data_IF_544797932985
#
_entry.id   IF_544797932985
#
_cell.length_a   1.000
_cell.length_b   1.000
_cell.length_c   1.000
_cell.angle_alpha   90.00
_cell.angle_beta   90.00
_cell.angle_gamma   90.00
#
_symmetry.space_group_name_H-M   'P 1'
#
loop_
_entity.id
_entity.type
_entity.pdbx_description
1 polymer ?
#
# COMPACT_ATOMS: atom_id res chain seq x y z
N UNK A 1 -25.79 -35.11 30.29
CA UNK A 1 -26.83 -35.58 31.33
C UNK A 1 -26.69 -37.09 31.55
N UNK A 2 -26.52 -37.86 29.96
CA UNK A 2 -26.50 -39.22 30.15
C UNK A 2 -25.06 -40.27 30.19
N UNK A 3 -23.86 -39.27 30.56
CA UNK A 3 -22.63 -40.09 30.39
C UNK A 3 -22.14 -39.80 32.88
N UNK A 4 -23.11 -39.26 33.05
CA UNK A 4 -22.87 -39.20 34.30
C UNK A 4 -23.06 -40.41 35.18
N UNK A 5 -24.60 -40.82 34.67
CA UNK A 5 -25.51 -41.64 35.36
C UNK A 5 -24.26 -42.87 35.06
N UNK A 6 -23.92 -43.23 33.79
CA UNK A 6 -22.96 -44.66 33.39
C UNK A 6 -21.79 -44.73 34.16
N UNK A 7 -21.24 -43.58 34.63
CA UNK A 7 -20.17 -44.02 35.86
C UNK A 7 -20.48 -44.25 36.94
N UNK A 8 -21.69 -43.53 37.85
CA UNK A 8 -21.68 -43.62 38.88
C UNK A 8 -22.62 -45.48 39.23
N UNK A 9 -23.12 -46.37 38.13
CA UNK A 9 -22.94 -47.80 37.23
C UNK A 9 -22.05 -48.52 37.80
N UNK A 10 -21.06 -47.95 37.44
CA UNK A 10 -19.78 -48.40 37.46
C UNK A 10 -18.73 -48.24 38.75
N UNK A 11 -19.32 -47.46 39.45
CA UNK A 11 -18.35 -47.02 40.97
C UNK A 11 -19.23 -47.71 41.57
N UNK A 12 -20.64 -48.48 41.80
CA UNK A 12 -21.33 -49.38 42.61
C UNK A 12 -20.78 -51.05 42.71
N UNK A 13 -20.81 -51.15 41.41
CA UNK A 13 -20.35 -52.50 40.76
C UNK A 13 -18.91 -52.96 41.22
N UNK A 14 -18.14 -51.82 41.62
CA UNK A 14 -16.87 -52.29 42.21
C UNK A 14 -16.50 -52.08 43.56
N UNK A 15 -17.71 -51.32 44.34
CA UNK A 15 -17.78 -51.69 45.89
C UNK A 15 -18.39 -52.41 46.31
N UNK A 16 -19.12 -53.11 45.79
CA UNK A 16 -19.68 -54.28 45.91
C UNK A 16 -18.72 -55.76 45.67
N UNK A 17 -17.60 -55.54 44.90
CA UNK A 17 -16.78 -56.51 44.82
C UNK A 17 -15.95 -56.39 45.87
N UNK A 18 -15.69 -55.09 46.53
CA UNK A 18 -14.10 -55.46 47.25
C UNK A 18 -15.46 -55.40 49.04
N UNK A 19 -16.54 -55.35 48.90
CA UNK A 19 -17.28 -56.15 50.09
C UNK A 19 -17.40 -57.49 50.53
N UNK A 20 -17.25 -58.32 49.38
CA UNK A 20 -17.28 -59.64 49.12
C UNK A 20 -15.91 -60.25 49.84
N UNK A 21 -15.11 -59.52 49.39
CA UNK A 21 -14.11 -60.12 49.64
C UNK A 21 -13.38 -59.98 51.37
N UNK A 22 -14.30 -59.00 51.79
CA UNK A 22 -13.85 -58.98 53.58
C UNK A 22 -14.81 -59.97 53.76
N UNK A 23 -15.42 -60.15 53.90
CA UNK A 23 -16.44 -61.10 54.25
C UNK A 23 -16.05 -63.12 54.28
N UNK A 24 -14.86 -62.88 53.40
CA UNK A 24 -14.03 -64.80 53.00
C UNK A 24 -12.91 -64.74 54.42
N UNK A 25 -12.60 -63.49 54.86
CA UNK A 25 -11.89 -63.91 55.76
C UNK A 25 -11.90 -64.88 57.18
N UNK A 26 -13.23 -65.24 56.91
CA UNK A 26 -13.82 -66.08 58.27
C UNK A 26 -14.36 -67.38 58.45
N UNK A 27 -13.48 -68.15 56.93
CA UNK A 27 -13.68 -69.67 56.90
C UNK A 27 -12.39 -69.95 56.76
N UNK A 28 -11.93 -70.07 58.24
CA UNK A 28 -11.20 -71.83 58.49
C UNK A 28 -11.30 -72.86 58.28
N UNK A 29 -10.46 -74.09 56.97
CA UNK A 29 -10.86 -75.09 56.64
C UNK A 29 -11.75 -75.61 55.50
N UNK A 30 -11.00 -75.58 54.66
CA UNK A 30 -11.40 -76.52 53.56
C UNK A 30 -9.85 -76.17 52.61
N UNK A 31 -9.19 -77.46 52.38
CA UNK A 31 -8.04 -78.01 51.50
C UNK A 31 -8.07 -77.90 50.16
N UNK A 32 -9.65 -77.20 50.21
CA UNK A 32 -9.69 -77.62 47.72
C UNK A 32 -9.55 -76.34 47.13
N UNK A 33 -9.25 -75.22 47.99
CA UNK A 33 -9.58 -74.04 47.27
C UNK A 33 -7.65 -73.78 46.28
N UNK A 34 -6.89 -74.22 46.95
CA UNK A 34 -5.48 -74.12 47.07
C UNK A 34 -5.14 -74.16 45.27
N UNK A 35 -5.38 -74.89 44.39
CA UNK A 35 -5.01 -75.34 42.99
C UNK A 35 -5.79 -73.82 42.24
N UNK A 36 -6.63 -73.28 42.90
CA UNK A 36 -7.28 -72.07 42.08
C UNK A 36 -6.58 -70.63 42.11
N UNK A 37 -6.02 -70.56 43.18
CA UNK A 37 -5.36 -69.45 43.88
C UNK A 37 -3.68 -69.47 43.25
N UNK A 38 -3.08 -70.47 43.20
CA UNK A 38 -2.26 -70.72 42.39
C UNK A 38 -2.00 -70.74 41.07
N UNK A 39 -3.36 -70.63 40.36
CA UNK A 39 -3.55 -70.40 38.81
C UNK A 39 -3.51 -68.91 38.71
N UNK A 40 -4.24 -68.08 39.65
CA UNK A 40 -4.32 -67.01 39.16
C UNK A 40 -3.48 -65.83 39.50
N UNK A 41 -2.31 -66.66 40.56
CA UNK A 41 -0.81 -65.73 40.60
C UNK A 41 -0.11 -66.22 39.60
N UNK A 42 0.04 -67.10 39.11
CA UNK A 42 0.38 -67.93 38.04
C UNK A 42 0.15 -66.71 37.05
N UNK A 43 -0.62 -66.52 36.89
CA UNK A 43 -1.30 -65.68 35.65
C UNK A 43 -1.10 -64.12 35.68
N UNK A 44 -0.83 -63.52 36.96
CA UNK A 44 -0.17 -62.39 37.07
C UNK A 44 1.19 -62.70 37.07
N UNK A 45 2.21 -63.47 36.81
CA UNK A 45 3.85 -63.58 36.72
C UNK A 45 4.08 -63.71 35.33
N UNK A 46 3.03 -64.13 34.47
CA UNK A 46 3.27 -64.22 33.13
C UNK A 46 3.12 -63.18 32.18
N UNK A 47 3.38 -61.69 32.81
CA UNK A 47 3.11 -60.73 31.83
C UNK A 47 4.18 -59.77 32.28
N UNK A 48 5.54 -60.05 32.38
CA UNK A 48 6.81 -59.56 31.58
C UNK A 48 8.40 -60.55 31.37
N UNK A 49 7.85 -61.00 29.95
CA UNK A 49 8.69 -60.97 29.12
C UNK A 49 8.00 -60.87 27.79
N UNK A 50 8.86 -60.07 27.62
CA UNK A 50 8.54 -59.46 26.17
C UNK A 50 9.54 -59.98 25.46
N UNK A 51 8.44 -60.85 24.29
CA UNK A 51 9.61 -62.17 23.89
C UNK A 51 10.21 -60.85 22.61
N UNK A 52 10.90 -61.41 22.18
CA UNK A 52 11.86 -60.80 21.17
C UNK A 52 11.13 -60.32 19.78
N UNK A 53 9.88 -61.04 19.45
CA UNK A 53 9.37 -61.13 18.78
C UNK A 53 8.79 -59.62 18.55
N UNK A 54 8.29 -59.13 19.49
CA UNK A 54 7.40 -57.93 20.08
C UNK A 54 8.20 -56.64 19.42
N UNK A 55 10.08 -56.71 19.82
CA UNK A 55 10.46 -55.65 19.17
C UNK A 55 10.94 -55.89 17.45
N UNK A 56 10.30 -56.90 17.03
CA UNK A 56 10.21 -56.47 15.48
C UNK A 56 9.14 -56.16 14.66
N UNK A 57 7.78 -56.10 15.33
CA UNK A 57 6.43 -55.50 15.03
C UNK A 57 6.64 -53.85 15.61
N UNK A 58 7.12 -53.84 16.49
CA UNK A 58 7.10 -52.36 16.58
C UNK A 58 8.41 -51.42 15.59
N UNK A 59 9.19 -51.42 15.20
CA UNK A 59 9.85 -51.42 13.73
C UNK A 59 8.78 -50.47 12.89
N UNK A 60 8.07 -51.01 12.08
CA UNK A 60 7.03 -50.02 11.01
C UNK A 60 6.23 -48.91 11.79
N UNK A 61 5.78 -49.67 12.72
CA UNK A 61 5.32 -48.28 13.94
C UNK A 61 5.67 -46.95 14.37
N UNK A 62 7.06 -46.80 14.57
CA UNK A 62 8.08 -45.99 14.74
C UNK A 62 8.41 -45.05 13.32
N UNK A 63 8.60 -46.24 12.64
CA UNK A 63 8.99 -45.55 11.06
C UNK A 63 7.48 -43.78 10.63
N UNK A 64 6.33 -45.14 10.72
CA UNK A 64 4.94 -44.24 10.65
C UNK A 64 4.92 -43.38 11.26
N UNK A 65 5.38 -42.85 12.44
CA UNK A 65 5.18 -41.91 13.48
C UNK A 65 6.18 -40.89 12.99
N UNK A 66 7.63 -41.46 12.66
CA UNK A 66 8.23 -40.42 11.92
C UNK A 66 7.68 -39.19 10.67
N UNK A 67 7.30 -40.24 10.04
CA UNK A 67 6.50 -39.82 8.41
C UNK A 67 4.97 -38.98 8.64
N UNK A 68 4.59 -39.18 10.27
CA UNK A 68 3.36 -38.55 9.93
C UNK A 68 4.26 -37.02 10.51
N UNK A 69 4.90 -36.63 11.20
CA UNK A 69 5.22 -35.69 12.15
C UNK A 69 6.29 -34.74 11.07
N UNK A 70 7.20 -35.05 10.28
CA UNK A 70 7.96 -34.74 8.94
C UNK A 70 6.86 -34.26 7.91
N UNK A 71 5.87 -34.88 7.37
CA UNK A 71 4.82 -34.54 6.77
C UNK A 71 4.12 -33.46 7.63
N UNK A 72 3.62 -33.15 8.91
CA UNK A 72 2.93 -32.48 9.23
C UNK A 72 3.51 -30.98 9.36
N UNK A 73 4.96 -31.45 9.98
CA UNK A 73 5.64 -30.42 9.84
C UNK A 73 6.12 -29.33 8.70
N UNK A 74 6.33 -30.16 7.73
CA UNK A 74 6.54 -29.89 5.93
C UNK A 74 5.75 -29.07 5.32
N UNK A 75 4.21 -29.34 5.49
CA UNK A 75 3.39 -28.64 4.99
C UNK A 75 2.98 -27.51 5.83
N UNK A 76 3.26 -27.91 7.42
CA UNK A 76 2.66 -26.30 7.92
C UNK A 76 3.89 -25.57 7.96
N UNK A 77 4.98 -25.96 7.08
CA UNK A 77 6.31 -24.63 7.40
C UNK A 77 6.00 -24.43 5.87
N UNK A 78 5.76 -25.05 4.81
CA UNK A 78 5.58 -24.23 3.61
C UNK A 78 4.73 -23.64 3.81
N UNK A 79 3.33 -23.40 4.02
CA UNK A 79 2.01 -22.60 4.11
C UNK A 79 2.18 -21.70 5.40
N UNK A 80 3.25 -21.45 6.19
CA UNK A 80 3.70 -20.53 6.78
C UNK A 80 4.79 -19.83 5.81
N UNK A 81 5.46 -20.18 5.28
CA UNK A 81 6.12 -19.20 4.14
C UNK A 81 5.66 -18.79 3.12
N UNK A 82 4.39 -19.32 2.65
CA UNK A 82 3.97 -18.87 1.83
C UNK A 82 3.27 -17.55 2.42
N UNK A 83 2.48 -17.70 3.28
CA UNK A 83 1.50 -16.70 4.03
C UNK A 83 2.35 -15.40 4.33
N UNK A 84 3.36 -15.94 4.93
CA UNK A 84 4.66 -14.49 4.87
C UNK A 84 5.30 -13.81 4.03
N UNK A 85 5.67 -14.70 3.15
CA UNK A 85 5.72 -14.24 1.51
C UNK A 85 4.60 -12.87 0.65
N UNK A 86 3.68 -13.63 1.19
CA UNK A 86 2.40 -12.98 0.25
C UNK A 86 2.04 -11.82 1.33
N UNK A 87 1.80 -12.14 2.35
CA UNK A 87 1.71 -11.09 3.01
C UNK A 87 2.64 -9.43 3.01
N UNK A 88 3.94 -10.04 2.94
CA UNK A 88 5.09 -8.89 2.99
C UNK A 88 5.62 -8.36 1.62
N UNK A 89 5.01 -8.95 0.39
CA UNK A 89 5.08 -8.95 -0.83
C UNK A 89 3.91 -7.40 -1.05
N UNK A 90 4.67 -6.18 -1.96
CA UNK A 90 4.14 -5.14 -2.15
C UNK A 90 3.14 -4.90 -3.26
N UNK A 91 2.73 -4.13 -3.53
CA UNK A 91 1.74 -3.70 -4.96
C UNK A 91 2.96 -3.27 -6.13
N UNK A 92 3.80 -2.60 -5.36
CA UNK A 92 4.49 -2.34 -6.32
C UNK A 92 5.65 -2.82 -6.75
N UNK A 93 6.23 -3.86 -6.09
CA UNK A 93 6.80 -4.63 -6.34
C UNK A 93 6.59 -6.18 -7.66
N UNK A 94 5.05 -6.35 -7.42
CA UNK A 94 4.39 -7.21 -8.32
C UNK A 94 4.19 -6.39 -9.92
N UNK A 95 4.28 -4.98 -9.81
CA UNK A 95 3.91 -3.95 -10.89
C UNK A 95 5.18 -4.27 -11.26
N UNK A 96 6.08 -3.69 -10.93
CA UNK A 96 7.82 -3.69 -11.41
C UNK A 96 8.14 -5.25 -11.89
N UNK A 97 8.03 -5.83 -11.04
CA UNK A 97 8.22 -7.92 -11.89
C UNK A 97 7.32 -7.75 -12.93
N UNK A 98 6.15 -7.74 -13.15
CA UNK A 98 5.12 -7.47 -14.52
C UNK A 98 5.99 -7.00 -15.57
N UNK A 99 6.27 -5.47 -15.62
CA UNK A 99 7.04 -4.74 -16.36
C UNK A 99 8.05 -5.39 -16.77
N UNK A 100 8.61 -6.06 -16.08
CA UNK A 100 10.34 -6.83 -16.20
C UNK A 100 9.55 -8.30 -17.11
N UNK A 101 8.46 -8.65 -17.42
CA UNK A 101 7.89 -10.08 -18.43
C UNK A 101 7.55 -10.65 -17.97
N UNK A 102 7.95 -10.71 -16.30
CA UNK A 102 7.40 -12.14 -15.76
C UNK A 102 6.00 -12.34 -15.57
N UNK A 103 5.37 -13.06 -16.36
CA UNK A 103 4.04 -13.55 -16.78
C UNK A 103 3.13 -13.70 -15.12
N UNK A 104 3.85 -14.70 -14.18
CA UNK A 104 4.30 -15.01 -13.24
C UNK A 104 3.30 -13.50 -12.13
N UNK A 105 3.91 -13.05 -12.28
CA UNK A 105 3.90 -11.56 -11.99
C UNK A 105 2.46 -10.90 -12.00
N UNK A 106 1.88 -10.97 -12.81
CA UNK A 106 0.28 -10.27 -13.21
C UNK A 106 -0.54 -11.36 -12.45
N UNK A 107 -0.43 -12.66 -11.47
CA UNK A 107 -1.18 -13.66 -11.19
C UNK A 107 -0.86 -12.84 -9.80
N UNK A 108 0.39 -12.51 -9.39
CA UNK A 108 0.85 -11.62 -7.48
C UNK A 108 0.08 -10.78 -7.49
N UNK A 109 0.32 -9.78 -8.61
CA UNK A 109 -0.29 -8.66 -8.63
C UNK A 109 -1.74 -8.76 -8.33
N UNK A 110 -2.81 -9.80 -8.90
CA UNK A 110 -4.31 -10.38 -8.56
C UNK A 110 -4.62 -10.36 -7.22
N UNK A 111 -3.75 -11.73 -6.68
CA UNK A 111 -3.67 -11.59 -5.62
C UNK A 111 -3.40 -10.96 -4.44
N UNK A 112 -2.72 -9.48 -4.53
CA UNK A 112 -2.48 -8.65 -3.70
C UNK A 112 -3.59 -7.61 -3.97
N UNK A 113 -4.17 -7.73 -5.15
CA UNK A 113 -5.69 -6.95 -5.50
C UNK A 113 -6.78 -7.66 -4.22
N UNK A 114 -6.97 -9.24 -4.61
CA UNK A 114 -8.24 -9.97 -3.63
C UNK A 114 -7.33 -11.02 -2.66
N UNK A 115 -6.65 -10.12 -1.34
CA UNK A 115 -5.65 -11.45 -0.82
C UNK A 115 -6.26 -12.58 0.00
N UNK A 116 -7.87 -12.71 0.46
CA UNK A 116 -8.63 -13.20 1.00
C UNK A 116 -8.62 -14.43 0.62
N UNK A 117 -8.84 -14.52 -1.02
CA UNK A 117 -8.58 -16.14 -1.47
C UNK A 117 -7.19 -16.98 -1.34
N UNK A 118 -6.24 -16.40 -1.42
CA UNK A 118 -4.99 -16.96 -1.11
C UNK A 118 -4.55 -17.42 0.05
N UNK A 119 -5.14 -16.39 0.86
CA UNK A 119 -5.20 -16.55 2.10
C UNK A 119 -5.83 -17.44 3.07
N UNK A 120 -7.31 -17.48 2.37
CA UNK A 120 -7.72 -18.51 2.55
C UNK A 120 -7.75 -19.92 2.39
N UNK A 121 -6.90 -19.80 1.01
CA UNK A 121 -6.66 -21.31 0.67
C UNK A 121 -5.05 -21.84 1.41
N UNK A 122 -3.76 -21.02 2.02
CA UNK A 122 -3.21 -21.51 2.86
C UNK A 122 -3.43 -21.82 4.20
N UNK A 123 -4.34 -20.87 5.06
CA UNK A 123 -4.72 -21.32 6.09
C UNK A 123 -5.51 -22.31 6.27
N UNK A 124 -5.92 -22.94 4.84
CA UNK A 124 -7.04 -24.10 5.02
C UNK A 124 -6.30 -25.07 5.05
N UNK A 125 -5.13 -25.67 4.31
CA UNK A 125 -4.05 -26.47 4.10
C UNK A 125 -3.15 -26.74 5.32
N UNK A 126 -3.21 -25.71 5.95
CA UNK A 126 -2.20 -25.40 7.31
C UNK A 126 -3.14 -25.92 8.68
N UNK A 127 -4.33 -25.39 8.50
CA UNK A 127 -5.09 -25.96 9.58
C UNK A 127 -5.64 -27.66 9.48
N UNK A 128 -5.92 -27.72 8.39
CA UNK A 128 -5.83 -29.06 7.94
C UNK A 128 -5.01 -30.06 8.53
N UNK A 129 -3.50 -29.79 8.05
CA UNK A 129 -1.95 -30.34 8.22
C UNK A 129 -2.11 -30.18 9.90
N UNK A 130 -1.55 -29.54 10.67
CA UNK A 130 -1.90 -29.29 11.70
C UNK A 130 -3.03 -30.23 12.57
N UNK A 131 -4.11 -29.72 11.96
CA UNK A 131 -5.48 -30.74 13.21
C UNK A 131 -5.30 -32.24 12.44
N UNK A 132 -5.03 -32.47 11.20
CA UNK A 132 -4.85 -34.01 11.16
C UNK A 132 -3.54 -34.74 11.23
N UNK A 133 -2.82 -34.05 11.23
CA UNK A 133 -1.17 -34.23 11.79
C UNK A 133 -1.06 -34.73 13.37
N UNK A 134 -1.33 -33.92 14.28
CA UNK A 134 -1.46 -33.42 15.31
C UNK A 134 -2.25 -35.02 15.51
N UNK A 135 -3.34 -35.44 15.25
CA UNK A 135 -4.44 -36.89 15.60
C UNK A 135 -4.00 -37.75 14.79
N UNK A 136 -2.99 -37.82 13.93
CA UNK A 136 -2.68 -38.67 13.30
C UNK A 136 -0.86 -39.53 14.20
N UNK A 137 -0.50 -38.08 14.54
CA UNK A 137 0.68 -38.49 15.32
C UNK A 137 0.47 -38.85 16.93
N UNK A 138 -0.69 -38.44 17.78
CA UNK A 138 -1.26 -38.90 18.82
C UNK A 138 -1.82 -40.44 18.81
N UNK A 139 -2.58 -40.38 17.59
CA UNK A 139 -3.19 -41.55 17.59
C UNK A 139 -1.72 -43.22 17.21
N UNK A 140 -0.88 -42.76 16.63
CA UNK A 140 0.59 -43.60 16.38
C UNK A 140 1.42 -43.40 17.42
N UNK A 141 1.33 -42.82 18.51
CA UNK A 141 2.23 -42.25 19.34
C UNK A 141 1.11 -43.65 20.71
N UNK A 142 0.12 -43.04 20.76
CA UNK A 142 -0.59 -44.13 21.68
C UNK A 142 0.17 -45.81 21.21
N UNK A 143 -0.26 -45.99 19.90
CA UNK A 143 0.33 -46.99 19.84
C UNK A 143 1.58 -48.05 19.99
N UNK A 144 2.88 -47.06 19.60
CA UNK A 144 4.17 -46.90 19.97
C UNK A 144 4.69 -47.18 21.79
N UNK A 145 3.98 -46.20 22.30
CA UNK A 145 4.42 -45.93 23.86
C UNK A 145 3.48 -46.06 24.62
N UNK A 146 2.43 -46.59 24.39
CA UNK A 146 1.27 -46.50 25.01
C UNK A 146 0.59 -44.81 25.29
N UNK A 147 -0.54 -44.69 25.74
CA UNK A 147 -1.83 -43.87 26.22
C UNK A 147 -1.26 -42.80 27.25
N UNK A 148 -0.36 -43.14 28.24
CA UNK A 148 0.15 -42.44 29.14
C UNK A 148 1.14 -41.57 28.50
N UNK A 149 1.85 -41.67 27.54
CA UNK A 149 2.89 -40.44 27.06
C UNK A 149 2.39 -39.95 25.64
N UNK A 150 1.21 -39.89 25.41
CA UNK A 150 0.62 -39.47 24.19
C UNK A 150 0.08 -37.65 24.82
N UNK A 151 0.37 -37.30 26.17
CA UNK A 151 0.52 -36.27 26.04
C UNK A 151 1.60 -35.54 25.92
N UNK A 152 2.78 -36.15 26.48
CA UNK A 152 4.28 -34.97 26.24
C UNK A 152 4.73 -35.35 24.95
N UNK A 153 4.06 -36.03 23.89
CA UNK A 153 4.69 -36.36 22.44
C UNK A 153 3.60 -35.22 21.54
N UNK A 154 2.34 -34.99 22.24
CA UNK A 154 1.88 -33.73 21.72
C UNK A 154 2.25 -32.67 22.01
N UNK A 155 2.45 -32.57 23.15
CA UNK A 155 2.89 -31.11 23.60
C UNK A 155 4.59 -30.88 23.15
N UNK A 156 5.60 -31.28 22.73
CA UNK A 156 6.41 -31.75 22.20
C UNK A 156 6.46 -31.34 20.92
N UNK A 157 5.04 -31.95 19.94
CA UNK A 157 4.79 -31.66 18.83
C UNK A 157 4.52 -30.30 18.77
N UNK A 158 3.82 -30.21 19.51
CA UNK A 158 3.13 -28.43 19.72
C UNK A 158 4.12 -27.40 19.40
N UNK A 159 4.83 -27.76 20.33
CA UNK A 159 6.22 -26.69 20.29
C UNK A 159 7.14 -26.80 19.33
N UNK A 160 6.92 -28.29 18.56
CA UNK A 160 8.13 -28.61 17.10
C UNK A 160 7.11 -27.48 16.01
N UNK A 161 5.78 -27.77 16.29
CA UNK A 161 5.29 -26.85 15.15
C UNK A 161 5.37 -25.60 15.06
N UNK A 162 4.99 -24.98 16.69
CA UNK A 162 5.50 -23.22 16.92
C UNK A 162 6.70 -23.22 16.45
N UNK A 163 7.74 -23.65 16.67
CA UNK A 163 9.26 -23.20 16.19
C UNK A 163 9.55 -23.78 14.95
N UNK A 164 9.32 -24.97 14.38
CA UNK A 164 10.11 -25.08 13.26
C UNK A 164 8.92 -24.59 12.12
N UNK A 165 7.74 -24.41 12.30
CA UNK A 165 6.81 -24.99 11.27
C UNK A 165 6.31 -23.38 11.26
N UNK A 166 6.29 -22.37 12.08
CA UNK A 166 5.34 -21.01 12.17
C UNK A 166 6.69 -19.77 12.72
N UNK A 167 7.40 -19.80 13.67
CA UNK A 167 8.01 -18.50 13.95
C UNK A 167 9.31 -18.66 12.99
N UNK A 168 9.59 -19.51 12.38
CA UNK A 168 11.45 -19.80 11.81
C UNK A 168 11.08 -19.84 10.36
N UNK A 169 9.66 -20.45 9.79
CA UNK A 169 9.33 -20.00 8.53
C UNK A 169 8.80 -18.56 8.18
N UNK A 170 8.32 -18.48 8.64
CA UNK A 170 7.24 -16.77 9.09
C UNK A 170 8.49 -16.03 9.06
N UNK A 171 9.70 -15.93 9.45
CA UNK A 171 10.48 -15.10 9.34
C UNK A 171 11.45 -15.18 8.82
N UNK A 172 11.88 -16.46 8.04
CA UNK A 172 12.41 -16.70 6.32
C UNK A 172 11.51 -15.72 5.74
N UNK A 173 10.62 -16.19 5.47
CA UNK A 173 9.23 -16.06 4.16
C UNK A 173 9.43 -14.12 4.13
N UNK A 174 9.07 -13.50 5.63
CA UNK A 174 9.06 -12.23 5.37
C UNK A 174 10.64 -11.81 5.24
N UNK A 175 11.79 -12.46 5.38
CA UNK A 175 12.63 -11.67 5.34
C UNK A 175 13.39 -11.47 3.66
N UNK A 176 13.23 -13.07 2.98
CA UNK A 176 13.53 -12.75 1.98
C UNK A 176 12.72 -13.09 0.93
N UNK A 177 11.49 -12.46 0.59
CA UNK A 177 10.22 -12.48 0.35
C UNK A 177 10.32 -11.98 -0.92
N UNK A 178 11.31 -10.77 -1.31
CA UNK A 178 11.87 -10.90 -2.49
C UNK A 178 12.34 -11.82 -3.82
N UNK A 179 12.58 -12.68 -3.33
CA UNK A 179 13.67 -13.31 -3.85
C UNK A 179 12.42 -14.98 -3.86
N UNK A 180 11.76 -15.01 -3.20
CA UNK A 180 10.64 -16.17 -2.83
C UNK A 180 9.38 -15.68 -3.54
N UNK A 181 8.14 -14.59 -3.94
CA UNK A 181 7.48 -14.38 -4.53
C UNK A 181 6.97 -14.88 -5.65
N UNK A 182 7.60 -15.04 -6.69
CA UNK A 182 7.40 -15.65 -7.76
C UNK A 182 7.36 -16.83 -7.60
N UNK A 183 8.24 -17.46 -7.09
CA UNK A 183 7.74 -19.17 -6.81
C UNK A 183 6.96 -19.10 -5.84
N UNK A 184 6.74 -18.69 -4.59
CA UNK A 184 5.41 -18.26 -3.79
C UNK A 184 3.89 -18.96 -4.19
N UNK A 185 3.83 -17.12 -5.25
CA UNK A 185 3.02 -16.86 -6.02
C UNK A 185 2.95 -18.97 -7.02
N UNK A 186 3.63 -19.66 -8.14
CA UNK A 186 3.25 -20.49 -8.44
C UNK A 186 2.80 -21.75 -7.54
N UNK A 187 3.16 -21.97 -6.46
CA UNK A 187 2.45 -23.20 -5.54
C UNK A 187 1.23 -22.07 -5.16
N UNK A 188 0.81 -21.36 -4.36
CA UNK A 188 -0.50 -20.31 -3.70
C UNK A 188 -1.51 -20.95 -5.27
N UNK A 189 -0.79 -20.93 -6.38
CA UNK A 189 -2.10 -21.00 -7.81
C UNK A 189 -2.31 -22.44 -7.51
N UNK A 190 -2.07 -23.33 -6.91
CA UNK A 190 -1.73 -24.69 -7.55
C UNK A 190 -2.97 -24.97 -5.81
N UNK A 191 -2.09 -24.44 -4.81
CA UNK A 191 -2.59 -24.76 -3.54
C UNK A 191 -4.53 -24.55 -3.49
N UNK A 192 -4.85 -22.86 -4.27
CA UNK A 192 -5.69 -22.95 -4.19
C UNK A 192 -6.51 -23.74 -4.82
N UNK A 193 -6.29 -24.56 -6.12
CA UNK A 193 -6.96 -25.50 -6.74
C UNK A 193 -7.02 -26.90 -6.05
N UNK A 194 -6.38 -27.06 -5.22
CA UNK A 194 -6.26 -27.98 -4.27
C UNK A 194 -7.36 -27.63 -2.96
N UNK A 195 -7.44 -27.00 -2.35
CA UNK A 195 -8.17 -26.15 -1.38
C UNK A 195 -9.47 -25.76 -2.01
N UNK A 196 -9.75 -25.79 -3.27
CA UNK A 196 -10.87 -24.93 -3.72
C UNK A 196 -12.15 -24.92 -2.93
N UNK A 197 -12.73 -25.90 -2.39
CA UNK A 197 -14.28 -26.19 -1.91
C UNK A 197 -13.97 -25.51 -0.06
N UNK A 198 -12.68 -25.15 0.66
CA UNK A 198 -12.39 -24.66 1.64
C UNK A 198 -12.70 -23.32 0.95
N UNK A 199 -11.93 -22.73 -0.25
CA UNK A 199 -11.82 -21.32 -0.51
C UNK A 199 -13.29 -20.63 -0.98
N UNK A 200 -14.44 -21.25 -1.13
CA UNK A 200 -15.40 -21.36 -1.74
C UNK A 200 -16.12 -20.86 -0.71
N UNK A 201 -16.38 -22.09 0.47
CA UNK A 201 -16.76 -21.54 2.08
C UNK A 201 -16.23 -20.58 2.39
N UNK A 202 -14.95 -20.27 2.57
CA UNK A 202 -14.75 -18.76 3.06
C UNK A 202 -14.74 -17.73 2.08
N UNK A 203 -15.14 -17.73 1.15
CA UNK A 203 -15.74 -16.46 0.32
C UNK A 203 -16.95 -16.40 0.59
N UNK A 204 -17.95 -17.61 0.68
CA UNK A 204 -19.54 -16.86 0.86
C UNK A 204 -19.45 -16.30 2.30
N UNK A 205 -18.84 -16.98 3.03
CA UNK A 205 -18.86 -16.25 4.67
C UNK A 205 -18.56 -14.82 4.26
N UNK A 206 -17.24 -14.19 3.68
CA UNK A 206 -16.85 -13.21 3.94
C UNK A 206 -17.83 -12.51 3.09
N UNK A 207 -18.60 -12.88 1.92
CA UNK A 207 -19.61 -12.16 1.32
C UNK A 207 -20.67 -11.62 2.11
N UNK A 208 -20.92 -12.28 3.01
CA UNK A 208 -22.21 -11.78 4.46
C UNK A 208 -21.57 -11.35 4.80
N UNK A 209 -20.78 -11.11 5.36
CA UNK A 209 -20.38 -9.61 6.07
C UNK A 209 -19.76 -8.86 6.05
N UNK A 210 -20.25 -8.37 4.32
CA UNK A 210 -20.28 -7.31 3.65
C UNK A 210 -19.03 -6.22 3.80
N UNK A 211 -18.21 -6.72 2.88
CA UNK A 211 -17.32 -6.33 2.35
C UNK A 211 -17.08 -5.60 1.67
N UNK A 212 -17.69 -4.01 1.14
CA UNK A 212 -17.16 -3.11 -0.19
C UNK A 212 -15.58 -2.99 0.57
N UNK A 213 -14.72 -3.63 -1.14
CA UNK A 213 -13.90 -3.74 -1.36
C UNK A 213 -13.91 -1.95 -2.20
N UNK A 214 -13.57 -1.16 -1.35
CA UNK A 214 -13.15 -0.31 -1.93
C UNK A 214 -12.24 -0.48 -2.69
N UNK A 215 -11.96 -0.04 -3.80
CA UNK A 215 -10.77 -0.17 -4.76
C UNK A 215 -9.42 0.42 -4.22
N UNK A 216 -8.72 -0.36 -3.54
CA UNK A 216 -7.20 -0.02 -3.47
C UNK A 216 -6.17 0.88 -4.55
N UNK A 217 -7.17 1.98 -4.70
CA UNK A 217 -6.96 3.22 -4.95
C UNK A 217 -5.77 4.12 -4.44
N UNK A 218 -4.28 4.05 -4.46
CA UNK A 218 -3.39 4.81 -3.82
C UNK A 218 -3.78 6.09 -3.95
N UNK A 219 -4.22 6.92 -2.91
CA UNK A 219 -4.28 8.15 -2.92
C UNK A 219 -2.96 9.26 -2.94
N UNK A 220 -3.49 10.59 -3.45
CA UNK A 220 -2.20 11.40 -3.64
C UNK A 220 -1.59 12.02 -2.18
N UNK A 221 -2.11 12.12 -0.85
CA UNK A 221 -2.08 11.43 0.67
C UNK A 221 -0.49 10.78 0.91
N UNK A 222 -1.30 9.40 0.65
CA UNK A 222 -0.61 8.32 0.47
C UNK A 222 0.90 8.21 -0.34
N UNK A 223 1.19 8.52 -1.68
CA UNK A 223 1.86 9.20 -2.44
C UNK A 223 2.94 9.81 -1.72
N UNK A 224 2.44 10.80 -1.38
CA UNK A 224 2.84 11.93 -0.24
C UNK A 224 3.87 11.58 0.56
N UNK A 225 3.13 10.44 1.44
CA UNK A 225 3.55 9.71 2.66
C UNK A 225 4.42 8.85 2.26
N UNK A 226 4.50 8.37 1.08
CA UNK A 226 5.43 7.50 0.92
C UNK A 226 7.11 8.02 0.35
N UNK A 227 6.79 9.49 -0.36
CA UNK A 227 8.01 10.39 -0.70
C UNK A 227 8.49 10.99 0.48
N UNK A 228 7.48 11.04 1.76
CA UNK A 228 8.28 11.75 2.94
C UNK A 228 9.08 10.49 3.92
N UNK A 229 8.65 9.12 3.57
CA UNK A 229 9.30 7.64 4.28
C UNK A 229 10.82 7.91 3.44
N UNK A 230 10.74 8.21 1.73
CA UNK A 230 11.58 7.87 0.93
C UNK A 230 12.98 8.65 1.25
N UNK A 231 12.42 9.65 1.79
CA UNK A 231 13.46 10.77 2.72
C UNK A 231 14.07 10.37 3.40
N UNK A 232 13.69 9.79 4.64
CA UNK A 232 13.80 9.09 5.80
C UNK A 232 15.12 7.99 5.58
N UNK A 233 14.32 7.52 4.66
CA UNK A 233 15.09 5.88 3.92
C UNK A 233 16.58 6.94 3.52
N UNK A 234 16.69 8.07 2.54
CA UNK A 234 17.59 8.40 2.11
C UNK A 234 17.52 7.75 0.40
N UNK A 235 16.73 7.92 0.26
CA UNK A 235 15.74 7.53 -1.04
C UNK A 235 15.79 8.55 -1.69
N UNK A 236 15.39 9.43 -1.40
CA UNK A 236 15.18 10.81 -2.21
C UNK A 236 15.65 12.14 -1.09
N UNK A 237 16.44 13.07 -1.82
CA UNK A 237 16.97 14.46 -1.24
C UNK A 237 15.41 15.30 -0.57
N UNK A 238 15.75 16.15 0.37
CA UNK A 238 14.59 16.94 1.05
C UNK A 238 14.15 18.04 -0.60
N UNK A 239 15.10 18.07 -1.76
CA UNK A 239 14.70 18.95 -2.46
C UNK A 239 13.84 18.34 -3.46
N UNK A 240 14.46 16.95 -3.85
CA UNK A 240 13.11 16.11 -4.51
C UNK A 240 11.62 15.98 -3.95
N UNK A 241 11.61 15.76 -2.79
CA UNK A 241 10.60 15.69 -1.88
C UNK A 241 9.49 17.08 -2.30
N UNK A 242 10.09 18.21 -2.03
CA UNK A 242 9.35 19.47 -2.07
C UNK A 242 8.97 19.82 -3.91
N UNK A 243 9.77 19.26 -4.48
CA UNK A 243 9.24 18.99 -6.11
C UNK A 243 8.02 18.28 -6.75
N UNK A 244 8.31 16.92 -6.12
CA UNK A 244 6.90 15.61 -6.04
C UNK A 244 6.08 16.17 -5.30
N UNK A 245 5.92 16.90 -3.96
CA UNK A 245 4.71 17.64 -3.31
C UNK A 245 4.16 18.41 -4.04
N UNK A 246 5.09 19.55 -4.43
CA UNK A 246 4.23 20.64 -5.08
C UNK A 246 3.95 20.26 -6.76
N UNK A 247 4.04 19.52 -7.31
CA UNK A 247 3.28 18.71 -8.30
C UNK A 247 1.81 18.00 -8.15
N UNK A 248 2.20 17.40 -6.93
CA UNK A 248 0.61 16.38 -6.68
C UNK A 248 -0.04 17.92 -6.07
N UNK A 249 -0.24 19.05 -5.89
CA UNK A 249 -0.58 19.83 -5.74
C UNK A 249 -0.94 20.94 -6.66
N UNK A 250 -0.70 20.52 -7.73
CA UNK A 250 -0.93 21.77 -8.96
C UNK A 250 -2.48 21.25 -9.18
N UNK A 251 -3.21 20.61 -9.31
CA UNK A 251 -4.33 20.46 -9.75
C UNK A 251 -5.56 21.22 -8.47
N UNK A 252 -4.95 21.51 -7.38
CA UNK A 252 -5.62 21.98 -6.14
C UNK A 252 -5.06 23.76 -6.14
N UNK A 253 -4.38 24.04 -6.92
CA UNK A 253 -4.01 25.32 -7.16
C UNK A 253 -4.82 26.26 -8.64
N UNK A 254 -5.27 27.40 -8.34
CA UNK A 254 -6.18 27.94 -9.00
C UNK A 254 -4.65 29.14 -9.86
N UNK A 255 -5.64 29.62 -10.49
CA UNK A 255 -4.84 30.67 -11.62
C UNK A 255 -4.54 31.76 -10.30
N UNK A 256 -5.75 32.35 -9.44
CA UNK A 256 -5.66 33.51 -8.74
C UNK A 256 -4.65 33.30 -7.59
N UNK A 257 -4.06 32.19 -7.42
CA UNK A 257 -2.79 31.76 -6.63
C UNK A 257 -1.35 31.95 -6.99
N UNK A 258 -1.20 31.79 -8.48
CA UNK A 258 -0.13 31.86 -8.86
C UNK A 258 0.06 33.45 -9.82
N UNK A 259 -0.87 33.75 -10.01
CA UNK A 259 -0.87 34.74 -11.17
C UNK A 259 -0.48 36.26 -10.78
N UNK A 260 0.35 36.69 -11.81
CA UNK A 260 0.68 38.05 -11.50
C UNK A 260 0.00 39.08 -11.77
N UNK A 261 -0.82 40.11 -10.75
CA UNK A 261 -1.62 40.61 -10.14
C UNK A 261 -1.42 41.82 -11.52
N UNK A 262 -2.65 41.70 -12.44
CA UNK A 262 -3.43 43.30 -13.44
C UNK A 262 -2.04 44.65 -12.97
N UNK A 263 -2.26 44.69 -11.43
CA UNK A 263 -1.89 46.42 -10.93
C UNK A 263 -0.17 46.61 -11.44
N UNK A 264 0.56 45.45 -12.10
CA UNK A 264 1.60 45.17 -11.85
C UNK A 264 2.29 44.75 -13.36
N UNK A 265 1.52 44.73 -14.15
CA UNK A 265 1.67 44.20 -15.55
C UNK A 265 1.71 45.12 -16.25
N UNK A 266 3.19 45.10 -17.12
CA UNK A 266 3.84 45.97 -18.27
C UNK A 266 2.35 46.02 -19.22
N UNK A 267 1.55 46.89 -19.57
CA UNK A 267 0.36 46.56 -20.64
C UNK A 267 0.61 47.83 -22.03
N UNK A 268 0.60 47.59 -22.90
CA UNK A 268 0.36 49.03 -24.06
C UNK A 268 -0.88 48.70 -24.59
N UNK A 269 -1.24 49.93 -25.51
CA UNK A 269 -2.69 50.33 -25.91
C UNK A 269 -2.39 49.79 -27.35
N UNK A 270 -3.41 49.31 -28.44
CA UNK A 270 -3.12 48.97 -29.76
C UNK A 270 -2.62 49.84 -30.62
N UNK A 271 -3.16 51.19 -30.25
CA UNK A 271 -2.94 52.28 -31.19
C UNK A 271 -1.89 52.88 -31.24
N UNK A 272 -0.93 52.36 -29.99
CA UNK A 272 0.26 52.95 -29.87
C UNK A 272 1.17 52.61 -30.80
N UNK A 273 2.16 53.78 -31.84
CA UNK A 273 3.19 53.52 -32.71
C UNK A 273 4.23 52.64 -32.40
N UNK A 274 5.19 51.98 -32.80
CA UNK A 274 6.50 51.63 -32.48
C UNK A 274 6.87 52.36 -32.11
N UNK A 275 6.91 53.61 -32.80
CA UNK A 275 8.02 54.73 -31.91
C UNK A 275 7.34 54.78 -30.28
N UNK A 276 6.64 55.51 -30.72
CA UNK A 276 5.33 55.74 -29.22
C UNK A 276 6.39 54.69 -28.47
N UNK A 277 5.78 53.50 -28.72
CA UNK A 277 6.03 52.42 -27.31
C UNK A 277 7.75 52.26 -27.53
N UNK A 278 8.60 52.71 -27.98
CA UNK A 278 10.29 52.66 -27.90
C UNK A 278 10.59 53.76 -26.97
N UNK A 279 10.28 55.34 -27.11
CA UNK A 279 9.93 56.08 -26.64
C UNK A 279 9.41 56.70 -25.59
N UNK A 280 8.29 55.52 -24.86
CA UNK A 280 7.53 55.62 -23.71
C UNK A 280 8.95 55.51 -22.27
N UNK A 281 8.68 56.31 -21.57
CA UNK A 281 9.76 56.21 -20.86
C UNK A 281 9.27 55.33 -19.48
N UNK A 282 9.07 54.39 -20.19
CA UNK A 282 8.62 53.01 -18.65
C UNK A 282 9.69 52.34 -19.18
N UNK A 283 10.55 52.30 -17.90
CA UNK A 283 11.54 50.88 -17.66
C UNK A 283 11.18 49.65 -17.92
N UNK A 284 10.35 49.99 -17.48
CA UNK A 284 8.80 48.38 -17.35
C UNK A 284 8.90 47.66 -19.01
N UNK A 285 8.28 48.47 -19.74
CA UNK A 285 8.56 48.09 -21.27
C UNK A 285 10.04 47.59 -22.36
N UNK A 286 11.29 48.08 -21.25
CA UNK A 286 12.27 47.75 -22.00
C UNK A 286 12.68 46.00 -20.51
N UNK A 287 12.06 45.76 -20.18
CA UNK A 287 12.20 44.53 -19.18
C UNK A 287 11.35 43.83 -19.56
N UNK A 288 10.84 43.82 -20.31
CA UNK A 288 9.72 42.21 -20.20
C UNK A 288 10.04 42.04 -21.81
N UNK A 289 9.54 40.69 -22.30
CA UNK A 289 10.06 40.20 -23.47
C UNK A 289 8.22 40.17 -24.22
N UNK A 290 7.48 40.03 -23.69
CA UNK A 290 5.83 39.69 -23.71
C UNK A 290 4.93 40.61 -23.36
N UNK A 291 4.46 41.84 -23.83
CA UNK A 291 3.46 42.75 -23.64
C UNK A 291 2.16 42.64 -24.14
N UNK A 292 1.61 42.52 -22.51
CA UNK A 292 -0.25 42.18 -23.22
C UNK A 292 -1.02 43.32 -24.02
N UNK A 293 -1.48 43.50 -24.95
CA UNK A 293 -1.72 44.45 -25.39
C UNK A 293 -3.99 44.48 -25.16
N UNK A 294 -3.97 45.99 -24.87
CA UNK A 294 -5.56 45.77 -24.76
C UNK A 294 -6.07 47.06 -25.91
N UNK A 295 -7.51 47.00 -26.40
CA UNK A 295 -8.13 47.74 -26.49
C UNK A 295 -8.30 48.89 -26.46
N UNK A 296 -8.38 49.75 -26.71
CA UNK A 296 -8.27 51.33 -26.64
C UNK A 296 -9.96 51.89 -26.39
N UNK A 297 -10.90 51.09 -26.58
CA UNK A 297 -12.31 51.30 -26.50
C UNK A 297 -12.69 50.31 -25.61
N UNK A 298 -12.21 49.11 -25.81
CA UNK A 298 -13.57 48.17 -24.15
C UNK A 298 -12.41 48.14 -23.27
N UNK A 299 -11.29 48.14 -23.16
CA UNK A 299 -9.89 47.82 -21.99
C UNK A 299 -10.14 45.90 -21.58
N UNK A 300 -10.21 45.25 -22.65
CA UNK A 300 -10.14 44.03 -22.69
C UNK A 300 -8.43 43.47 -23.68
N UNK A 301 -7.78 42.75 -22.98
CA UNK A 301 -6.64 42.61 -24.00
C UNK A 301 -7.08 41.47 -25.05
N UNK A 302 -6.32 41.91 -26.49
CA UNK A 302 -6.47 41.75 -27.50
C UNK A 302 -5.49 40.34 -28.15
N UNK A 303 -4.74 40.67 -26.97
CA UNK A 303 -3.17 39.78 -27.61
C UNK A 303 -1.84 40.28 -26.60
N UNK A 304 -0.85 40.01 -27.22
CA UNK A 304 0.19 40.25 -26.87
C UNK A 304 1.43 40.61 -27.97
N UNK A 305 2.18 41.39 -27.76
CA UNK A 305 3.51 41.69 -28.51
C UNK A 305 4.64 40.90 -28.17
N UNK A 306 5.68 40.75 -29.08
CA UNK A 306 7.21 40.22 -28.55
C UNK A 306 7.58 41.49 -29.11
N UNK A 307 8.36 41.90 -27.43
CA UNK A 307 9.51 43.00 -27.65
C UNK A 307 10.53 43.21 -28.95
N UNK A 308 10.75 41.85 -28.95
CA UNK A 308 11.78 41.56 -30.30
C UNK A 308 11.59 41.96 -31.16
N UNK A 309 10.08 41.27 -31.83
CA UNK A 309 9.89 41.87 -32.95
C UNK A 309 9.21 43.35 -33.29
N UNK A 310 8.97 43.95 -31.89
CA UNK A 310 8.59 45.19 -32.10
C UNK A 310 10.20 46.34 -32.39
N UNK A 311 11.45 45.51 -32.02
CA UNK A 311 12.52 46.51 -32.51
C UNK A 311 13.11 45.83 -33.14
N UNK A 312 12.83 44.54 -34.09
CA UNK A 312 12.97 44.37 -35.30
C UNK A 312 12.73 45.00 -36.51
N UNK A 313 11.25 45.76 -36.52
CA UNK A 313 10.55 46.38 -37.27
C UNK A 313 11.07 47.79 -37.27
N UNK A 314 11.52 48.11 -35.71
CA UNK A 314 11.92 49.30 -35.49
C UNK A 314 13.26 49.57 -36.44
N UNK A 315 14.41 48.64 -36.27
CA UNK A 315 15.34 49.03 -36.93
C UNK A 315 15.13 48.57 -38.64
N UNK A 316 13.90 48.33 -38.94
CA UNK A 316 13.85 48.50 -40.81
C UNK A 316 13.09 50.41 -41.17
N UNK A 317 13.38 50.97 -40.11
CA UNK A 317 12.61 52.30 -40.70
C UNK A 317 10.91 52.08 -40.26
N UNK A 318 10.60 51.25 -39.53
CA UNK A 318 8.86 51.37 -39.65
C UNK A 318 7.86 51.25 -38.16
N UNK A 319 8.24 53.01 -38.38
CA UNK A 319 8.23 53.55 -36.75
C UNK A 319 6.90 54.23 -37.07
N UNK A 320 5.98 53.85 -38.02
CA UNK A 320 4.69 54.19 -38.14
C UNK A 320 3.89 53.18 -37.66
N UNK A 321 4.40 52.14 -38.05
CA UNK A 321 3.47 50.82 -37.84
C UNK A 321 2.63 51.13 -36.19
N UNK A 322 1.80 50.20 -36.45
CA UNK A 322 0.74 50.00 -35.09
C UNK A 322 1.28 48.95 -34.22
N UNK A 323 1.11 48.53 -32.78
CA UNK A 323 1.26 47.21 -32.37
C UNK A 323 -0.24 46.89 -32.74
N UNK A 324 -0.78 47.02 -33.10
CA UNK A 324 -2.27 46.30 -33.41
C UNK A 324 -1.80 45.76 -34.74
N UNK A 325 -0.84 45.93 -35.02
CA UNK A 325 -0.18 45.21 -36.67
C UNK A 325 0.40 43.46 -35.87
N UNK A 326 1.37 43.68 -35.00
CA UNK A 326 2.10 42.55 -34.51
C UNK A 326 1.44 41.68 -33.16
N UNK A 327 -0.01 42.21 -33.17
CA UNK A 327 -0.70 41.58 -31.79
C UNK A 327 -0.85 40.03 -32.34
N UNK A 328 -0.19 39.59 -31.30
CA UNK A 328 0.10 37.47 -31.25
C UNK A 328 -1.48 37.08 -30.22
N UNK A 329 -2.24 36.30 -30.77
CA UNK A 329 -3.01 36.00 -29.59
C UNK A 329 -2.84 35.65 -28.53
N UNK A 330 -3.62 35.47 -27.51
CA UNK A 330 -3.38 35.09 -26.22
C UNK A 330 -3.97 34.26 -25.87
N UNK A 331 -3.37 32.92 -24.89
CA UNK A 331 -4.82 32.82 -23.85
C UNK A 331 -5.45 33.49 -23.14
N UNK A 332 -6.81 32.55 -22.85
CA UNK A 332 -7.18 33.76 -21.68
C UNK A 332 -7.59 32.39 -20.71
N UNK A 333 -7.32 32.51 -19.37
CA UNK A 333 -8.50 31.89 -18.38
C UNK A 333 -9.15 32.47 -17.29
N UNK A 334 -10.70 31.47 -16.72
CA UNK A 334 -10.62 32.24 -15.19
C UNK A 334 -9.86 32.37 -14.34
N UNK A 335 -9.94 33.30 -13.73
CA UNK A 335 -9.10 33.00 -11.96
C UNK A 335 -8.99 31.92 -11.56
N UNK A 336 -10.48 31.13 -10.87
CA UNK A 336 -10.40 29.57 -10.68
C UNK A 336 -10.19 28.39 -11.56
N UNK A 337 -9.40 28.71 -12.84
CA UNK A 337 -8.80 27.57 -13.59
C UNK A 337 -7.85 27.23 -12.61
N UNK A 338 -7.41 25.49 -12.80
CA UNK A 338 -6.26 25.11 -12.37
C UNK A 338 -5.53 25.19 -12.88
N UNK A 339 -4.12 25.21 -12.25
CA UNK A 339 -2.99 25.52 -12.95
C UNK A 339 -2.35 24.03 -13.97
N UNK A 340 -2.89 23.57 -13.30
CA UNK A 340 -2.86 21.66 -14.09
C UNK A 340 -3.03 21.64 -15.35
N UNK A 341 -4.68 22.51 -15.77
CA UNK A 341 -4.90 22.50 -16.96
C UNK A 341 -4.64 23.97 -18.04
N UNK A 342 -3.70 24.99 -17.47
CA UNK A 342 -3.45 26.25 -17.63
C UNK A 342 -2.15 25.32 -18.39
N UNK A 343 -1.66 24.80 -17.70
CA UNK A 343 -0.26 24.47 -17.78
C UNK A 343 -0.60 23.50 -19.39
N UNK A 344 -1.09 22.56 -19.52
CA UNK A 344 -1.52 21.56 -20.30
C UNK A 344 -1.89 22.34 -21.63
N UNK A 345 -2.52 23.48 -21.52
CA UNK A 345 -2.85 24.02 -22.53
C UNK A 345 -2.18 25.00 -23.12
N UNK A 346 -1.19 25.73 -22.23
CA UNK A 346 -0.25 26.80 -22.43
C UNK A 346 1.17 25.43 -23.50
N UNK A 347 0.94 24.33 -22.53
CA UNK A 347 2.53 23.46 -23.92
C UNK A 347 1.83 22.87 -24.71
N UNK A 348 0.50 22.72 -24.89
CA UNK A 348 -0.51 21.97 -26.56
C UNK A 348 -0.48 23.44 -27.61
N UNK A 349 -0.60 24.76 -26.85
CA UNK A 349 -0.74 25.98 -27.85
C UNK A 349 0.97 26.58 -28.02
N UNK A 350 1.94 25.83 -27.53
CA UNK A 350 3.31 26.51 -27.76
C UNK A 350 3.27 28.18 -27.09
N UNK A 351 2.36 28.30 -26.31
CA UNK A 351 2.36 29.54 -25.38
C UNK A 351 2.98 29.73 -24.26
N UNK A 352 3.60 31.19 -24.08
CA UNK A 352 4.26 31.03 -22.55
C UNK A 352 3.83 32.42 -21.71
N UNK A 353 2.50 33.14 -21.92
CA UNK A 353 1.67 33.83 -21.21
C UNK A 353 0.51 33.49 -21.72
N UNK A 354 0.02 33.82 -20.63
CA UNK A 354 -1.75 33.57 -20.77
C UNK A 354 -2.14 34.85 -19.56
N UNK A 355 -3.73 35.44 -20.28
CA UNK A 355 -4.48 36.36 -19.48
C UNK A 355 -5.32 35.56 -18.69
N UNK A 356 -5.41 35.95 -17.43
CA UNK A 356 -6.56 35.65 -16.31
C UNK A 356 -7.65 36.53 -16.07
N UNK A 357 -9.26 36.33 -16.11
CA UNK A 357 -9.88 37.32 -16.15
C UNK A 357 -11.05 36.91 -15.48
N UNK A 358 -11.46 37.84 -15.06
CA UNK A 358 -12.93 37.41 -13.72
C UNK A 358 -14.26 36.38 -14.54
N UNK A 359 -15.28 36.46 -13.90
CA UNK A 359 -16.21 36.10 -14.56
C UNK A 359 -17.41 36.98 -15.20
N UNK A 360 -17.01 38.67 -15.44
CA UNK A 360 -17.19 39.35 -16.18
C UNK A 360 -15.92 39.92 -17.62
N UNK A 361 -15.10 38.80 -18.04
CA UNK A 361 -14.31 39.23 -18.36
C UNK A 361 -12.93 40.22 -18.78
N UNK A 362 -13.32 40.81 -17.17
CA UNK A 362 -12.17 41.94 -16.53
C UNK A 362 -10.51 41.33 -16.49
N UNK A 363 -9.33 41.85 -17.17
CA UNK A 363 -8.05 41.35 -17.19
C UNK A 363 -8.07 41.24 -15.09
N UNK A 364 -7.82 40.47 -14.31
CA UNK A 364 -6.98 40.15 -13.37
C UNK A 364 -5.95 39.95 -13.33
N UNK A 365 -4.85 39.39 -14.29
CA UNK A 365 -3.45 39.30 -14.16
C UNK A 365 -3.06 38.73 -15.34
N UNK A 366 -2.00 37.97 -15.45
CA UNK A 366 -1.54 36.95 -16.26
C UNK A 366 -0.69 36.03 -15.98
N UNK A 367 -0.41 35.02 -16.49
CA UNK A 367 -0.05 33.60 -15.63
C UNK A 367 1.20 33.58 -16.78
N UNK A 368 2.81 33.43 -16.65
CA UNK A 368 3.39 32.59 -17.68
C UNK A 368 3.51 31.37 -17.53
N UNK A 369 4.68 30.94 -17.87
CA UNK A 369 5.35 29.06 -18.03
C UNK A 369 6.45 29.60 -16.61
N UNK A 370 6.95 30.66 -16.41
CA UNK A 370 7.90 30.44 -15.78
C UNK A 370 6.92 30.44 -14.03
N UNK A 371 5.78 31.38 -13.92
CA UNK A 371 5.22 30.98 -12.76
C UNK A 371 4.59 29.68 -12.43
N UNK A 372 4.24 29.24 -13.25
CA UNK A 372 3.92 27.59 -12.94
C UNK A 372 5.30 26.38 -12.91
N UNK A 373 6.57 26.61 -13.70
CA UNK A 373 7.28 26.41 -13.41
C UNK A 373 8.13 26.25 -11.78
N UNK A 374 8.13 27.56 -11.51
CA UNK A 374 8.07 28.11 -10.19
C UNK A 374 7.44 27.23 -8.59
N UNK A 375 6.07 27.16 -9.34
CA UNK A 375 5.05 26.71 -8.47
C UNK A 375 5.57 25.21 -8.58
N UNK A 376 5.65 24.28 -9.72
CA UNK A 376 6.18 22.92 -10.00
C UNK A 376 7.44 22.54 -8.93
N UNK A 377 8.32 23.42 -8.81
CA UNK A 377 9.73 23.26 -8.34
C UNK A 377 9.62 23.64 -6.70
N UNK A 378 8.72 24.83 -6.78
CA UNK A 378 8.36 25.16 -5.20
C UNK A 378 9.68 26.09 -4.47
N UNK A 379 10.01 26.97 -6.07
CA UNK A 379 11.06 28.09 -5.53
C UNK A 379 11.03 29.22 -7.06
N UNK A 380 11.64 30.41 -6.43
CA UNK A 380 11.13 31.30 -7.30
C UNK A 380 12.55 31.41 -8.45
N UNK A 381 12.11 31.41 -9.28
CA UNK A 381 13.38 31.86 -10.60
C UNK A 381 13.49 33.33 -10.80
N UNK A 382 14.60 33.71 -10.08
CA UNK A 382 14.41 35.28 -9.79
C UNK A 382 15.38 35.12 -12.05
N UNK A 383 15.26 36.51 -12.58
CA UNK A 383 15.95 36.91 -13.93
C UNK A 383 17.22 37.49 -13.39
N UNK A 384 18.15 37.75 -13.92
CA UNK A 384 19.50 38.91 -13.87
C UNK A 384 18.75 40.53 -13.72
N UNK A 385 17.62 40.54 -14.64
CA UNK A 385 16.66 41.99 -14.89
C UNK A 385 15.41 42.06 -13.81
N UNK A 386 15.33 41.24 -13.26
CA UNK A 386 13.96 41.42 -11.77
C UNK A 386 14.21 41.73 -10.80
N UNK A 387 13.62 43.09 -10.31
CA UNK A 387 13.58 44.33 -9.81
C UNK A 387 13.07 43.65 -8.28
N UNK A 388 12.14 42.43 -8.20
CA UNK A 388 11.99 41.48 -7.15
C UNK A 388 11.81 40.44 -7.44
N UNK A 389 11.86 39.26 -6.33
CA UNK A 389 11.86 38.35 -5.76
C UNK A 389 10.61 37.28 -5.98
N UNK A 390 9.31 38.44 -6.05
CA UNK A 390 7.82 37.90 -5.98
C UNK A 390 6.76 39.20 -6.40
N UNK A 391 6.01 38.96 -7.52
CA UNK A 391 5.34 39.93 -7.97
C UNK A 391 4.31 40.60 -7.63
N UNK A 392 3.42 39.23 -6.56
CA UNK A 392 2.62 39.21 -5.55
C UNK A 392 2.84 40.28 -4.52
N UNK A 393 4.26 39.97 -4.23
CA UNK A 393 4.46 40.99 -3.16
C UNK A 393 4.74 42.43 -3.19
N UNK A 394 5.52 42.47 -4.55
CA UNK A 394 5.30 44.30 -5.21
C UNK A 394 4.01 44.75 -5.54
N UNK A 395 2.73 43.74 -5.80
CA UNK A 395 1.73 44.41 -6.00
C UNK A 395 0.82 44.78 -4.86
N UNK A 396 1.48 43.54 -3.57
CA UNK A 396 0.91 44.07 -2.53
C UNK A 396 1.29 45.31 -1.42
N UNK A 397 2.88 45.78 -2.46
CA UNK A 397 3.25 46.81 -1.91
C UNK A 397 2.62 48.27 -2.40
N UNK A 398 2.94 48.21 -3.64
CA UNK A 398 2.38 49.26 -4.62
C UNK A 398 1.10 49.78 -4.27
N UNK A 399 -0.50 48.89 -3.91
CA UNK A 399 -1.26 48.75 -3.34
C UNK A 399 -0.90 49.65 -1.63
N UNK A 400 -0.50 49.09 -1.02
CA UNK A 400 -0.30 49.83 0.18
C UNK A 400 0.10 51.19 0.50
N UNK A 401 0.81 51.42 -0.51
CA UNK A 401 1.73 52.71 -1.33
C UNK A 401 0.85 53.66 -1.59
N UNK A 402 -0.60 53.38 -2.27
CA UNK A 402 -1.35 53.93 -3.49
C UNK A 402 -2.40 54.22 -1.74
N UNK A 403 -2.63 53.24 -0.84
CA UNK A 403 -3.46 53.79 0.69
C UNK A 403 -3.01 54.05 1.39
N UNK A 404 -1.19 54.45 1.86
CA UNK A 404 -1.18 55.82 2.25
C UNK A 404 -1.10 57.28 1.48
N UNK A 405 -1.06 57.14 0.40
CA UNK A 405 -1.31 58.79 -0.49
C UNK A 405 -2.55 59.18 -0.24
N UNK A 406 -3.73 58.34 -0.34
CA UNK A 406 -5.04 58.54 -0.19
C UNK A 406 -5.58 58.28 1.41
N UNK A 407 -5.41 58.31 1.99
CA UNK A 407 -5.42 58.46 3.44
C UNK A 407 -4.45 60.14 4.01
N UNK A 408 -3.33 59.89 3.61
CA UNK A 408 -2.44 61.40 3.78
C UNK A 408 -3.54 62.96 2.79
N UNK A 409 -4.19 62.03 1.69
CA UNK A 409 -4.79 63.41 1.29
C UNK A 409 -6.39 63.85 2.16
N UNK A 410 -6.70 62.63 2.55
CA UNK A 410 -8.48 63.18 3.51
C UNK A 410 -8.01 63.63 4.68
N UNK A 411 -6.44 63.35 5.49
CA UNK A 411 -6.25 64.36 6.55
C UNK A 411 -5.43 65.38 6.06
#
# INVERSE_FOLDING_TARGET
MSLICSLKDRIHTLRGAKIQISSISSVRNTKKCLPLLERVCLYGKVTRHISPTEKVFQTPYMGLLIVYIILCLSISCMCSVLEAVLLSTTVSFAAQKEEEGHRIAGVLKKYKADIDRPIAAILSLNTVANTMGAAAVGAQAAQVFGSHIVGYVSAALTIGILVFSEIIPKTIGSTYWRNLALGATRIIRVLIVITFPMVWISERITSLIGHDKAPLAVSREEVSAMVNVGVEEGVFEAKERKIIQSFLKLDELHAEDIMTPSTVVASAIETMTLREFYEADDEEFHSYSRIPVYDAEEEYIKGYVLRAEVLDNLSDDKFKLRLADLIRPILTFQESESVSNIWEKMLQKKEHISVIVDEYGSMRGIVTMEDVIETMLGVEIVDESDEAVNMQDMAREKWEQQQRHQEGFNA
#
